data_IF_645830911139
#
_entry.id   IF_645830911139
#
_cell.length_a   1.000
_cell.length_b   1.000
_cell.length_c   1.000
_cell.angle_alpha   90.00
_cell.angle_beta   90.00
_cell.angle_gamma   90.00
#
_symmetry.space_group_name_H-M   'P 1'
#
loop_
_entity.id
_entity.type
_entity.pdbx_description
1 polymer ?
#
# COMPACT_ATOMS: atom_id res chain seq x y z
N UNK A 1 25.84 -33.57 -5.21
CA UNK A 1 25.46 -32.61 -5.87
C UNK A 1 25.29 -32.05 -4.77
N UNK A 2 26.02 -31.10 -3.94
CA UNK A 2 25.43 -30.07 -2.88
C UNK A 2 26.41 -29.11 -2.87
N UNK A 3 27.38 -29.17 -3.93
CA UNK A 3 27.97 -27.94 -4.34
C UNK A 3 27.37 -26.41 -5.34
N UNK A 4 26.26 -27.27 -6.33
CA UNK A 4 25.77 -26.53 -6.99
C UNK A 4 24.72 -25.67 -6.37
N UNK A 5 24.01 -26.20 -5.31
CA UNK A 5 23.14 -25.30 -4.43
C UNK A 5 23.85 -23.86 -3.85
N UNK A 6 25.08 -24.28 -3.41
CA UNK A 6 25.97 -22.91 -2.65
C UNK A 6 26.43 -22.11 -3.66
N UNK A 7 26.76 -22.39 -4.62
CA UNK A 7 26.66 -21.69 -5.96
C UNK A 7 25.87 -20.57 -6.14
N UNK A 8 24.87 -21.55 -6.41
CA UNK A 8 23.35 -20.34 -6.76
C UNK A 8 23.50 -19.57 -5.51
N UNK A 9 23.09 -20.22 -4.69
CA UNK A 9 22.99 -19.05 -2.99
C UNK A 9 24.02 -18.01 -3.05
N UNK A 10 25.14 -18.30 -3.44
CA UNK A 10 26.62 -17.33 -3.31
C UNK A 10 26.05 -16.46 -4.11
N UNK A 11 25.87 -16.80 -5.31
CA UNK A 11 25.66 -15.59 -6.92
C UNK A 11 24.29 -14.83 -6.18
N UNK A 12 23.10 -15.33 -5.54
CA UNK A 12 21.91 -14.66 -4.85
C UNK A 12 22.44 -13.52 -3.44
N UNK A 13 23.75 -14.23 -3.01
CA UNK A 13 24.27 -13.34 -2.07
C UNK A 13 24.94 -12.08 -2.58
N UNK A 14 25.69 -12.18 -3.64
CA UNK A 14 25.93 -10.95 -4.51
C UNK A 14 24.95 -10.16 -5.45
N UNK A 15 23.90 -10.53 -5.78
CA UNK A 15 22.97 -9.83 -5.87
C UNK A 15 22.46 -8.95 -4.80
N UNK A 16 22.10 -9.77 -3.82
CA UNK A 16 21.53 -8.85 -2.60
C UNK A 16 22.12 -7.97 -2.34
N UNK A 17 23.86 -8.23 -2.12
CA UNK A 17 24.92 -7.34 -1.44
C UNK A 17 24.65 -5.91 -2.54
N UNK A 18 24.59 -5.99 -4.22
CA UNK A 18 24.63 -5.38 -4.75
C UNK A 18 23.28 -4.19 -5.15
N UNK A 19 22.19 -4.50 -3.92
CA UNK A 19 20.95 -3.93 -4.36
C UNK A 19 19.97 -4.20 -4.84
N UNK A 20 20.21 -5.30 -5.73
CA UNK A 20 19.64 -5.56 -7.09
C UNK A 20 18.36 -7.13 -6.33
N UNK A 21 17.52 -6.48 -5.63
CA UNK A 21 16.44 -7.26 -4.59
C UNK A 21 15.24 -7.45 -5.60
N UNK A 22 15.13 -8.98 -5.29
CA UNK A 22 13.72 -9.93 -5.71
C UNK A 22 13.43 -10.02 -4.71
N UNK A 23 12.28 -9.80 -4.11
CA UNK A 23 11.22 -10.15 -2.70
C UNK A 23 11.61 -11.65 -2.19
N UNK A 24 11.28 -12.38 -3.79
CA UNK A 24 10.87 -13.57 -3.30
C UNK A 24 12.17 -14.67 -3.43
N UNK A 25 13.24 -14.09 -3.54
CA UNK A 25 15.14 -14.21 -3.54
C UNK A 25 15.49 -14.17 -2.73
N UNK A 26 14.83 -13.36 -1.39
CA UNK A 26 15.25 -12.70 -0.39
C UNK A 26 15.16 -13.87 0.81
N UNK A 27 13.94 -14.05 0.70
CA UNK A 27 13.41 -15.33 1.71
C UNK A 27 13.76 -16.35 2.06
N UNK A 28 14.09 -16.57 0.53
CA UNK A 28 15.02 -18.22 -0.16
C UNK A 28 16.29 -18.11 0.44
N UNK A 29 16.74 -17.09 0.77
CA UNK A 29 18.02 -16.93 1.14
C UNK A 29 18.32 -16.84 2.31
N UNK A 30 17.21 -16.44 3.17
CA UNK A 30 17.21 -15.99 4.60
C UNK A 30 16.86 -17.47 4.87
N UNK A 31 15.87 -18.32 5.05
CA UNK A 31 16.29 -19.50 4.75
C UNK A 31 17.49 -20.83 4.84
N UNK A 32 18.27 -20.28 3.77
CA UNK A 32 18.90 -21.20 3.91
C UNK A 32 20.13 -20.58 4.44
N UNK A 33 20.09 -19.26 4.43
CA UNK A 33 21.42 -18.83 5.83
C UNK A 33 21.09 -19.28 7.13
N UNK A 34 20.11 -19.67 7.31
CA UNK A 34 19.98 -20.14 8.83
C UNK A 34 20.32 -21.71 9.13
N UNK A 35 20.50 -22.33 8.09
CA UNK A 35 20.56 -23.87 7.98
C UNK A 35 22.37 -24.20 7.35
N UNK A 36 22.45 -23.14 6.86
CA UNK A 36 24.43 -23.38 6.25
C UNK A 36 25.01 -22.36 6.70
N UNK A 37 25.71 -23.01 7.27
CA UNK A 37 26.93 -22.72 7.61
C UNK A 37 28.18 -21.87 6.88
N UNK A 38 28.62 -22.84 5.50
CA UNK A 38 29.14 -22.21 4.29
C UNK A 38 28.57 -20.44 3.87
N UNK A 39 27.02 -20.83 3.39
CA UNK A 39 26.53 -19.79 2.71
C UNK A 39 26.77 -18.32 4.49
N UNK A 40 26.85 -18.34 5.03
CA UNK A 40 26.74 -17.86 6.52
C UNK A 40 28.20 -16.90 6.22
N UNK A 41 28.76 -17.68 6.50
CA UNK A 41 30.92 -17.70 5.83
C UNK A 41 30.85 -17.41 4.99
N UNK A 42 30.48 -17.26 3.93
CA UNK A 42 30.57 -16.24 2.72
C UNK A 42 29.66 -14.87 2.66
N UNK A 43 28.80 -14.79 2.98
CA UNK A 43 28.19 -13.78 3.39
C UNK A 43 28.82 -12.69 4.13
N UNK A 44 29.38 -12.80 5.19
CA UNK A 44 30.22 -12.50 6.45
C UNK A 44 31.52 -12.03 5.58
N UNK A 45 31.75 -12.70 4.67
CA UNK A 45 33.55 -12.82 4.06
C UNK A 45 33.30 -11.44 3.45
N UNK A 46 32.02 -11.38 2.43
CA UNK A 46 31.80 -10.15 1.61
C UNK A 46 31.75 -9.51 2.11
N UNK A 47 30.39 -9.21 3.19
CA UNK A 47 30.32 -8.05 3.90
C UNK A 47 31.71 -7.35 4.78
N UNK A 48 32.45 -7.76 5.32
CA UNK A 48 33.79 -7.46 5.41
C UNK A 48 34.19 -6.73 4.40
N UNK A 49 34.73 -7.64 3.30
CA UNK A 49 35.53 -6.74 2.15
C UNK A 49 34.54 -5.48 1.53
N UNK A 50 33.23 -5.44 1.72
CA UNK A 50 32.20 -4.56 1.35
C UNK A 50 32.68 -3.44 2.28
N UNK A 51 32.56 -3.54 3.61
CA UNK A 51 32.85 -2.62 4.53
C UNK A 51 34.00 -2.43 4.40
N UNK A 52 35.41 -3.12 4.35
CA UNK A 52 36.53 -2.44 3.74
C UNK A 52 37.02 -1.46 3.19
N UNK A 53 35.56 -1.69 1.79
CA UNK A 53 36.14 -1.24 0.97
C UNK A 53 35.36 0.43 0.97
N UNK A 54 33.98 0.26 1.57
CA UNK A 54 33.56 1.88 1.89
C UNK A 54 34.52 2.53 2.94
N UNK A 55 35.73 2.13 3.50
CA UNK A 55 36.92 2.95 4.03
C UNK A 55 37.36 3.90 2.78
N UNK A 56 37.44 3.25 1.69
CA UNK A 56 38.14 3.98 0.32
C UNK A 56 36.61 5.24 -0.09
N UNK A 57 37.19 6.15 0.33
CA UNK A 57 36.42 7.29 -0.32
C UNK A 57 36.97 7.41 -1.80
N UNK A 58 36.27 7.10 -2.79
CA UNK A 58 36.74 8.10 -4.04
C UNK A 58 35.95 9.63 -3.78
N UNK A 59 36.92 10.34 -4.66
CA UNK A 59 36.73 11.68 -5.19
C UNK A 59 35.01 11.72 -5.66
N UNK A 60 33.98 12.46 -5.30
CA UNK A 60 33.12 12.06 -6.03
C UNK A 60 32.99 13.65 -6.50
N UNK A 61 32.15 13.17 -8.21
CA UNK A 61 32.01 14.80 -8.85
C UNK A 61 31.17 15.57 -7.88
N UNK A 62 31.55 16.59 -7.55
CA UNK A 62 30.92 17.98 -6.76
C UNK A 62 29.64 18.04 -8.12
N UNK A 63 29.56 17.76 -9.42
CA UNK A 63 28.57 18.15 -9.80
C UNK A 63 27.16 17.24 -9.29
N UNK A 64 27.64 15.71 -9.58
CA UNK A 64 26.80 14.90 -8.85
C UNK A 64 26.08 15.07 -7.84
N UNK A 65 26.52 15.69 -6.77
CA UNK A 65 26.29 15.98 -5.42
C UNK A 65 24.75 16.67 -5.81
N UNK A 66 25.22 17.64 -6.76
CA UNK A 66 24.08 18.76 -7.25
C UNK A 66 22.74 18.24 -7.69
N UNK A 67 22.91 17.01 -8.64
CA UNK A 67 22.11 16.08 -9.30
C UNK A 67 21.51 15.69 -8.17
N UNK A 68 22.06 14.87 -7.12
CA UNK A 68 21.04 14.11 -6.41
C UNK A 68 19.92 15.35 -5.37
N UNK A 69 20.65 16.02 -4.91
CA UNK A 69 19.65 17.27 -4.52
C UNK A 69 18.67 17.91 -5.27
N UNK A 70 19.02 18.13 -6.61
CA UNK A 70 18.03 18.78 -7.57
C UNK A 70 16.73 17.47 -7.78
N UNK A 71 17.60 16.37 -8.40
CA UNK A 71 16.38 15.17 -7.38
C UNK A 71 15.69 14.96 -6.69
N UNK A 72 15.98 15.33 -5.47
CA UNK A 72 15.43 15.16 -3.82
C UNK A 72 14.62 16.47 -4.18
N UNK A 73 14.85 17.72 -4.32
CA UNK A 73 13.82 18.53 -4.03
C UNK A 73 12.63 18.47 -5.36
N UNK A 74 13.36 18.09 -6.36
CA UNK A 74 12.41 17.87 -7.58
C UNK A 74 11.32 16.98 -7.00
N UNK A 75 11.29 15.47 -6.31
CA UNK A 75 10.62 14.57 -5.68
C UNK A 75 9.80 15.07 -4.43
N UNK A 76 10.52 15.96 -3.35
CA UNK A 76 10.05 16.82 -2.06
C UNK A 76 8.74 18.07 -3.21
N UNK A 77 8.57 18.41 -4.05
CA UNK A 77 8.05 19.52 -4.76
C UNK A 77 7.01 18.22 -5.72
N UNK A 78 6.93 17.19 -6.15
CA UNK A 78 6.13 16.53 -6.62
C UNK A 78 5.05 15.57 -5.14
N UNK A 79 5.32 15.64 -4.25
CA UNK A 79 4.84 15.18 -2.94
C UNK A 79 3.99 15.83 -2.08
N UNK A 80 4.25 17.64 -2.52
CA UNK A 80 4.04 18.74 -2.05
C UNK A 80 2.89 19.19 -2.84
N UNK A 81 2.99 18.69 -4.06
CA UNK A 81 2.00 19.42 -5.44
C UNK A 81 1.64 18.17 -5.86
N UNK A 82 1.39 16.90 -5.00
CA UNK A 82 0.45 16.52 -5.35
C UNK A 82 -0.94 16.77 -4.12
N UNK A 83 -1.81 17.15 -4.46
CA UNK A 83 -2.98 17.69 -4.06
C UNK A 83 -3.50 16.35 -3.26
N UNK A 84 -2.93 16.41 -1.79
CA UNK A 84 -3.30 14.92 -0.77
C UNK A 84 -4.36 15.09 -0.94
N UNK A 85 -5.41 14.36 -1.79
CA UNK A 85 -7.06 14.18 -1.00
C UNK A 85 -7.74 15.35 -0.30
N UNK A 86 -6.88 16.58 -0.18
CA UNK A 86 -8.70 17.17 1.08
C UNK A 86 -10.28 17.17 0.15
N UNK A 87 -10.29 17.98 -0.50
CA UNK A 87 -11.15 17.96 -1.69
C UNK A 87 -11.84 16.58 -1.83
N UNK A 88 -11.21 15.70 -1.75
CA UNK A 88 -12.17 14.00 -2.08
C UNK A 88 -12.29 13.68 -0.87
N UNK A 89 -11.54 13.99 0.66
CA UNK A 89 -11.81 13.75 1.91
C UNK A 89 -12.66 14.53 2.51
N UNK A 90 -12.69 15.96 2.67
CA UNK A 90 -14.40 16.83 2.51
C UNK A 90 -15.51 15.79 1.67
N UNK A 91 -15.38 15.53 0.36
CA UNK A 91 -16.56 15.45 -0.22
C UNK A 91 -16.92 14.00 0.42
N UNK A 92 -15.83 12.72 0.69
CA UNK A 92 -16.09 11.53 1.33
C UNK A 92 -17.30 12.21 2.84
N UNK A 93 -16.60 13.17 3.75
CA UNK A 93 -17.13 13.76 4.94
C UNK A 93 -18.66 14.38 4.66
N UNK A 94 -18.88 14.59 3.87
CA UNK A 94 -19.75 15.52 3.24
C UNK A 94 -20.87 14.51 3.31
N UNK A 95 -20.48 13.28 2.36
CA UNK A 95 -21.69 12.41 1.39
C UNK A 95 -22.01 11.38 3.44
N UNK A 96 -20.98 11.06 4.17
CA UNK A 96 -21.46 10.60 5.61
C UNK A 96 -22.02 11.38 5.92
N UNK A 97 -22.27 13.04 6.18
CA UNK A 97 -22.89 13.32 6.95
C UNK A 97 -24.03 13.67 6.35
N UNK A 98 -24.64 13.85 5.21
CA UNK A 98 -25.64 14.08 4.56
C UNK A 98 -26.43 12.02 4.62
N UNK A 99 -25.85 11.11 4.67
CA UNK A 99 -26.11 9.74 4.91
C UNK A 99 -26.79 9.45 6.57
N UNK A 100 -26.09 10.02 7.02
CA UNK A 100 -26.22 10.06 8.75
C UNK A 100 -27.45 10.76 9.23
N UNK A 101 -27.61 12.62 8.47
CA UNK A 101 -28.49 12.53 9.08
C UNK A 101 -29.96 12.22 8.62
N UNK A 102 -29.77 12.06 6.60
CA UNK A 102 -30.59 11.49 6.73
C UNK A 102 -31.41 9.96 6.79
N UNK A 103 -30.30 9.04 7.46
CA UNK A 103 -30.78 7.85 7.70
C UNK A 103 -31.31 8.47 9.25
N UNK A 104 -31.10 8.96 10.06
CA UNK A 104 -31.51 9.39 11.22
C UNK A 104 -33.26 10.27 10.74
N UNK A 105 -33.39 11.12 10.06
CA UNK A 105 -34.47 11.52 9.57
C UNK A 105 -35.63 10.44 9.10
N UNK A 106 -35.26 9.64 8.44
CA UNK A 106 -36.28 8.83 7.98
C UNK A 106 -36.74 7.79 9.02
N UNK A 107 -35.54 6.96 10.30
CA UNK A 107 -36.00 6.48 11.07
C UNK A 107 -36.81 7.24 12.10
N UNK A 108 -37.00 8.25 12.42
CA UNK A 108 -37.67 9.50 13.25
C UNK A 108 -39.20 9.75 12.35
N UNK A 109 -38.92 9.78 11.09
CA UNK A 109 -40.51 9.63 10.26
C UNK A 109 -41.22 8.50 10.02
N UNK A 110 -40.70 7.43 9.95
CA UNK A 110 -41.03 6.13 10.05
C UNK A 110 -41.40 5.24 11.30
N UNK A 111 -40.04 5.37 12.17
CA UNK A 111 -40.85 5.64 13.87
C UNK A 111 -41.99 5.78 14.65
N UNK A 112 -42.49 7.36 13.72
CA UNK A 112 -43.88 7.84 14.26
C UNK A 112 -45.08 7.35 13.81
N UNK A 113 -45.12 7.29 12.37
CA UNK A 113 -45.64 7.27 11.37
C UNK A 113 -46.80 5.37 11.59
N UNK A 114 -45.55 4.34 11.94
CA UNK A 114 -45.60 2.65 11.72
C UNK A 114 -45.72 2.41 13.28
N UNK A 115 -45.65 3.54 14.24
CA UNK A 115 -45.67 3.00 15.91
C UNK A 115 -47.40 2.94 16.14
N UNK A 116 -48.47 4.07 14.95
CA UNK A 116 -49.71 4.46 15.30
C UNK A 116 -50.49 3.02 14.24
N UNK A 117 -49.67 2.64 13.78
CA UNK A 117 -50.58 1.96 13.11
C UNK A 117 -50.29 0.31 12.63
N UNK A 118 -49.38 -0.03 13.50
CA UNK A 118 -49.16 -1.28 13.85
C UNK A 118 -48.85 -2.21 14.90
N UNK A 119 -49.64 -2.93 15.61
CA UNK A 119 -49.09 -3.30 17.07
C UNK A 119 -48.82 -4.91 16.50
N UNK A 120 -48.09 -4.76 15.70
CA UNK A 120 -47.85 -6.28 15.15
C UNK A 120 -46.17 -6.20 14.76
N UNK A 121 -45.36 -6.96 16.39
CA UNK A 121 -44.17 -7.73 15.57
C UNK A 121 -42.98 -7.04 15.17
N UNK A 122 -43.01 -6.56 16.41
CA UNK A 122 -41.23 -5.64 16.50
C UNK A 122 -39.70 -6.16 16.14
N UNK A 123 -39.76 -7.77 16.02
CA UNK A 123 -38.87 -8.40 15.46
C UNK A 123 -38.26 -8.64 13.89
N UNK A 124 -39.28 -8.21 13.35
CA UNK A 124 -38.82 -8.40 11.73
C UNK A 124 -38.83 -7.51 10.85
N UNK A 125 -39.14 -6.54 11.63
CA UNK A 125 -39.01 -5.02 11.04
C UNK A 125 -37.53 -4.30 11.59
N UNK A 126 -37.07 -4.97 11.97
CA UNK A 126 -35.73 -4.49 12.57
C UNK A 126 -34.49 -5.24 11.25
N UNK A 127 -35.09 -6.13 10.81
CA UNK A 127 -34.39 -6.84 9.76
C UNK A 127 -34.36 -6.19 8.61
N UNK A 128 -35.12 -6.36 8.22
CA UNK A 128 -35.42 -5.09 7.09
C UNK A 128 -34.59 -3.65 6.83
N UNK A 129 -35.12 -2.65 7.93
CA UNK A 129 -34.01 -1.55 8.72
C UNK A 129 -32.91 -1.75 8.66
N UNK A 130 -32.12 -2.77 9.02
CA UNK A 130 -30.77 -3.27 9.52
C UNK A 130 -30.17 -3.20 7.61
N UNK A 131 -30.69 -4.25 7.04
CA UNK A 131 -30.59 -4.34 5.45
C UNK A 131 -30.77 -3.40 4.46
N UNK A 132 -31.86 -2.44 4.67
CA UNK A 132 -31.81 -1.16 3.67
C UNK A 132 -31.06 0.27 4.53
N UNK A 133 -30.40 -0.03 5.48
CA UNK A 133 -29.58 0.95 5.96
C UNK A 133 -27.91 0.95 5.78
N UNK A 134 -27.64 -0.32 6.06
CA UNK A 134 -26.57 -1.05 5.87
C UNK A 134 -26.25 -1.85 4.50
N UNK A 135 -26.57 -2.09 3.58
CA UNK A 135 -26.50 -2.74 2.84
C UNK A 135 -26.07 -1.29 1.82
N UNK A 136 -26.63 -0.26 1.52
CA UNK A 136 -26.19 0.77 0.47
C UNK A 136 -24.76 1.38 1.15
N UNK A 137 -24.84 1.56 2.25
CA UNK A 137 -22.96 1.82 2.95
C UNK A 137 -22.13 0.96 2.96
N UNK A 138 -22.26 -0.27 2.79
CA UNK A 138 -21.27 -1.65 2.66
C UNK A 138 -21.25 -1.31 1.26
N UNK A 139 -22.04 -1.01 0.36
CA UNK A 139 -21.57 -1.39 -1.16
C UNK A 139 -20.58 0.18 -1.38
N UNK A 140 -20.94 1.31 -0.86
CA UNK A 140 -20.02 2.40 -0.94
C UNK A 140 -18.96 2.27 -0.68
N UNK A 141 -18.97 1.93 0.80
CA UNK A 141 -17.44 1.32 1.55
C UNK A 141 -16.73 0.20 0.42
N UNK A 142 -16.83 -0.55 -0.04
CA UNK A 142 -16.57 -1.57 -1.10
C UNK A 142 -16.52 -0.86 -2.70
N UNK A 143 -17.31 -0.35 -3.24
CA UNK A 143 -17.07 0.75 -4.59
C UNK A 143 -16.10 1.71 -4.33
N UNK A 144 -15.89 2.52 -3.51
CA UNK A 144 -15.08 3.40 -3.54
C UNK A 144 -13.02 3.19 -3.78
N UNK A 145 -13.27 2.29 -2.60
CA UNK A 145 -11.72 1.47 -3.26
C UNK A 145 -11.50 1.17 -4.50
N UNK A 146 -11.84 0.13 -4.56
CA UNK A 146 -12.42 -0.10 -6.45
C UNK A 146 -12.28 0.49 -7.45
N UNK A 147 -13.27 1.52 -7.55
CA UNK A 147 -12.80 2.78 -8.30
C UNK A 147 -11.90 3.72 -8.01
N UNK A 148 -10.92 3.70 -7.28
CA UNK A 148 -9.79 4.38 -6.55
C UNK A 148 -8.54 3.31 -7.48
N UNK A 149 -8.65 2.40 -7.26
CA UNK A 149 -7.93 1.64 -7.73
C UNK A 149 -7.71 1.62 -9.20
N UNK A 150 -8.95 1.15 -10.37
CA UNK A 150 -9.11 1.32 -11.52
C UNK A 150 -8.66 2.81 -12.10
N UNK A 151 -9.29 3.72 -11.39
CA UNK A 151 -8.40 5.13 -11.93
C UNK A 151 -6.88 5.34 -11.74
N UNK A 152 -6.06 5.08 -10.85
CA UNK A 152 -4.77 4.94 -10.61
C UNK A 152 -4.27 3.50 -11.68
N UNK A 153 -4.82 2.40 -12.20
CA UNK A 153 -4.39 1.78 -13.38
C UNK A 153 -4.63 2.25 -14.79
N UNK A 154 -5.66 3.00 -14.83
CA UNK A 154 -6.11 3.60 -16.24
C UNK A 154 -5.49 4.68 -16.95
N UNK A 155 -4.58 5.61 -15.57
CA UNK A 155 -3.83 6.51 -16.05
C UNK A 155 -2.28 5.90 -16.89
N UNK A 156 -2.11 4.73 -16.49
CA UNK A 156 -0.65 3.92 -16.67
C UNK A 156 -0.67 3.87 -18.28
N UNK A 157 -1.85 3.51 -18.75
CA UNK A 157 -2.39 2.83 -20.60
C UNK A 157 -2.49 3.96 -21.23
N UNK A 158 -2.42 5.10 -20.72
CA UNK A 158 -2.54 6.18 -22.39
C UNK A 158 -1.33 6.94 -22.35
N UNK A 159 0.23 6.54 -21.54
CA UNK A 159 0.97 7.57 -22.43
C UNK A 159 2.02 6.22 -22.87
N UNK A 160 1.52 4.74 -23.35
CA UNK A 160 2.29 4.40 -24.45
C UNK A 160 1.52 4.40 -25.29
N UNK A 161 0.84 5.42 -26.07
CA UNK A 161 0.34 5.29 -27.65
C UNK A 161 0.70 6.68 -28.06
N UNK A 162 2.15 7.57 -27.91
CA UNK A 162 2.27 8.53 -28.74
C UNK A 162 3.91 8.47 -28.91
#
# INVERSE_FOLDING_TARGET
>A
MGTDIHETFEQMIDETLAGNVEREKEESLRRHLQDCARCQEYLAASTRVIAGLRGFSFDVDPASQAKVCAVMRQRAQQMEAAPTSGRRMAWISIAALILTVGGSFVDLQFGGLIASAFDIQRAQMQQGVIAFGIVPSLCLLILIPILLKLSAGGTGRQERIR
#
